data_IF_450416154383
#
_entry.id   IF_450416154383
#
_cell.length_a   1.000
_cell.length_b   1.000
_cell.length_c   1.000
_cell.angle_alpha   90.00
_cell.angle_beta   90.00
_cell.angle_gamma   90.00
#
_symmetry.space_group_name_H-M   'P 1'
#
loop_
_entity.id
_entity.type
_entity.pdbx_description
1 polymer ?
#
# COMPACT_ATOMS: atom_id res chain seq x y z
N UNK A 1 13.92 -12.67 0.45
CA UNK A 1 14.44 -11.32 1.07
C UNK A 1 15.37 -11.67 2.38
N UNK A 2 16.82 -12.53 2.17
CA UNK A 2 17.93 -12.24 3.19
C UNK A 2 17.31 -11.07 4.54
N UNK A 3 16.82 -10.37 4.87
CA UNK A 3 17.03 -9.38 5.50
C UNK A 3 15.91 -9.43 6.41
N UNK A 4 16.85 -8.97 8.08
CA UNK A 4 16.60 -8.72 9.03
C UNK A 4 15.43 -7.03 9.52
N UNK A 5 14.56 -7.37 10.10
CA UNK A 5 13.64 -6.17 10.22
C UNK A 5 13.77 -6.43 11.78
N UNK A 6 14.07 -4.94 12.31
CA UNK A 6 13.73 -4.70 13.44
C UNK A 6 12.38 -3.74 13.50
N UNK A 7 11.25 -4.33 14.37
CA UNK A 7 9.99 -4.10 14.82
C UNK A 7 9.50 -2.63 15.41
N UNK A 8 9.23 -1.74 15.62
CA UNK A 8 8.69 -0.56 16.79
C UNK A 8 6.97 -1.50 17.17
N UNK A 9 6.67 -1.94 17.72
CA UNK A 9 5.41 -2.74 17.94
C UNK A 9 4.38 -1.45 18.42
N UNK A 10 4.89 -0.58 18.99
CA UNK A 10 4.31 0.25 19.49
C UNK A 10 3.76 1.24 17.76
N UNK A 11 5.04 1.86 16.86
CA UNK A 11 4.87 2.56 15.74
C UNK A 11 3.41 1.42 15.25
N UNK A 12 3.80 -0.01 14.78
CA UNK A 12 2.86 -0.62 14.36
C UNK A 12 1.07 -0.95 14.64
N UNK A 13 1.34 -0.70 16.56
CA UNK A 13 -0.51 -0.57 16.48
C UNK A 13 -0.73 0.75 16.28
N UNK A 14 0.45 1.35 16.59
CA UNK A 14 -0.43 3.23 15.76
C UNK A 14 -1.06 3.25 14.24
N UNK A 15 -0.23 2.65 13.45
CA UNK A 15 -0.59 2.44 12.15
C UNK A 15 -1.82 2.06 12.04
N UNK A 16 -2.40 0.73 12.40
CA UNK A 16 -3.06 0.00 12.46
C UNK A 16 -4.32 0.91 12.81
N UNK A 17 -4.39 1.12 14.25
CA UNK A 17 -5.43 1.90 14.77
C UNK A 17 -5.77 2.92 14.24
N UNK A 18 -5.00 3.74 13.06
CA UNK A 18 -5.11 5.08 12.66
C UNK A 18 -5.73 4.44 10.89
N UNK A 19 -5.02 3.73 10.60
CA UNK A 19 -6.40 2.66 9.47
C UNK A 19 -7.33 2.24 9.01
N UNK A 20 -7.85 1.82 10.60
CA UNK A 20 -8.83 1.45 10.99
C UNK A 20 -10.03 2.65 11.22
N UNK A 21 -9.51 3.69 11.88
CA UNK A 21 -10.06 5.23 11.50
C UNK A 21 -10.29 5.80 10.52
N UNK A 22 -9.69 5.23 9.83
CA UNK A 22 -9.39 6.03 7.89
C UNK A 22 -10.29 5.45 7.22
N UNK A 23 -10.39 3.81 7.59
CA UNK A 23 -11.62 2.86 7.08
C UNK A 23 -13.29 3.38 7.44
N UNK A 24 -13.04 3.45 8.96
CA UNK A 24 -14.31 3.57 9.29
C UNK A 24 -15.13 5.06 8.80
N UNK A 25 -14.02 6.01 8.61
CA UNK A 25 -14.18 7.49 8.39
C UNK A 25 -15.15 7.02 6.56
N UNK A 26 -14.10 6.43 5.93
CA UNK A 26 -14.63 6.45 4.52
C UNK A 26 -15.33 5.42 4.12
N UNK A 27 -15.88 4.47 4.68
CA UNK A 27 -17.09 3.31 4.83
C UNK A 27 -18.32 3.85 3.78
N UNK A 28 -18.74 3.49 2.76
CA UNK A 28 -19.88 3.67 1.67
C UNK A 28 -20.76 3.44 2.72
N UNK A 29 -21.78 3.90 2.41
CA UNK A 29 -23.19 3.89 2.65
C UNK A 29 -24.19 2.52 1.93
N UNK A 30 -23.58 2.89 0.32
CA UNK A 30 -24.53 2.10 -0.05
C UNK A 30 -23.50 0.59 -0.21
N UNK A 31 -24.39 -0.35 -0.28
CA UNK A 31 -23.89 -1.91 -0.92
C UNK A 31 -23.07 -2.24 -2.13
N UNK A 32 -23.44 -1.49 -3.00
CA UNK A 32 -23.23 -1.84 -4.31
C UNK A 32 -21.52 -1.41 -4.67
N UNK A 33 -21.57 -0.33 -3.09
CA UNK A 33 -19.77 0.27 -3.37
C UNK A 33 -19.02 -0.77 -2.47
N UNK A 34 -19.43 -1.16 -1.70
CA UNK A 34 -18.91 -2.13 -0.71
C UNK A 34 -17.40 -3.17 -2.04
N UNK A 35 -17.70 -3.50 -2.88
CA UNK A 35 -16.53 -4.35 -3.36
C UNK A 35 -15.24 -3.00 -4.03
N UNK A 36 -15.96 -2.03 -5.10
CA UNK A 36 -14.46 -1.14 -4.32
C UNK A 36 -13.93 -0.42 -3.72
N UNK A 37 -14.82 -0.18 -2.22
CA UNK A 37 -13.62 0.17 -1.20
C UNK A 37 -12.89 -1.12 -0.38
N UNK A 38 -13.64 -2.31 -1.02
CA UNK A 38 -12.29 -3.62 -0.36
C UNK A 38 -11.02 -3.33 -1.21
N UNK A 39 -11.01 -3.03 -2.62
CA UNK A 39 -10.27 -3.19 -3.30
C UNK A 39 -9.42 -1.77 -2.86
N UNK A 40 -9.86 -0.41 -2.49
CA UNK A 40 -9.50 0.78 -1.98
C UNK A 40 -8.86 0.76 -0.42
N UNK A 41 -9.32 0.33 0.17
CA UNK A 41 -9.09 -0.27 1.56
C UNK A 41 -7.74 -0.66 1.99
N UNK A 42 -6.60 -1.43 1.23
CA UNK A 42 -5.55 -1.66 1.44
C UNK A 42 -4.62 -0.35 1.36
N UNK A 43 -4.57 0.79 0.13
CA UNK A 43 -4.66 1.67 0.15
C UNK A 43 -3.96 2.74 1.47
N UNK A 44 -5.41 3.03 2.29
CA UNK A 44 -5.39 3.33 3.32
C UNK A 44 -4.14 2.60 4.25
N UNK A 45 -4.06 1.33 4.29
CA UNK A 45 -3.14 0.67 5.39
C UNK A 45 -2.00 1.33 5.06
N UNK A 46 -1.66 1.06 3.61
CA UNK A 46 -0.05 1.21 2.94
C UNK A 46 0.17 2.59 3.35
N UNK A 47 -0.77 3.66 3.25
CA UNK A 47 -0.69 5.13 3.89
C UNK A 47 -0.04 5.42 5.56
N UNK A 48 -0.55 4.51 6.28
CA UNK A 48 -0.64 3.95 7.57
C UNK A 48 0.87 4.01 7.87
N UNK A 49 1.22 2.76 7.30
CA UNK A 49 2.53 2.02 7.46
C UNK A 49 3.86 2.75 6.89
N UNK A 50 3.54 3.99 5.70
CA UNK A 50 4.64 4.25 5.29
C UNK A 50 4.70 5.42 6.32
N UNK A 51 3.64 6.07 6.78
CA UNK A 51 3.36 7.22 7.96
C UNK A 51 4.37 7.27 8.64
N UNK A 52 3.92 5.81 9.55
CA UNK A 52 4.55 5.57 11.07
C UNK A 52 6.15 4.77 11.11
N UNK A 53 6.07 4.52 9.75
CA UNK A 53 7.49 3.41 9.34
C UNK A 53 7.69 2.39 10.44
N UNK A 54 6.98 1.34 10.84
CA UNK A 54 7.07 0.74 11.75
C UNK A 54 8.45 -0.25 11.72
N UNK A 55 9.06 -0.60 10.65
CA UNK A 55 9.97 -1.48 10.09
C UNK A 55 11.39 -0.90 9.90
N UNK A 56 12.57 -1.12 10.45
CA UNK A 56 13.98 -0.85 9.94
C UNK A 56 14.54 -1.69 9.26
N UNK A 57 15.29 -1.97 8.29
CA UNK A 57 15.74 -3.14 7.99
C UNK A 57 17.67 -3.09 8.99
N UNK A 58 17.93 -4.43 9.20
CA UNK A 58 19.14 -4.30 9.85
C UNK A 58 20.32 -4.68 9.77
N UNK A 59 20.51 -5.66 8.55
CA UNK A 59 21.07 -6.58 8.21
C UNK A 59 21.27 -5.80 6.81
N UNK A 60 22.38 -5.84 6.62
CA UNK A 60 22.59 -6.04 4.57
C UNK A 60 21.96 -7.08 4.13
N UNK A 61 21.41 -6.64 2.69
CA UNK A 61 20.37 -7.34 1.95
C UNK A 61 20.86 -8.55 1.09
N UNK A 62 21.12 -9.67 1.88
CA UNK A 62 22.08 -11.02 1.52
C UNK A 62 21.49 -11.46 -0.16
N UNK A 63 20.23 -11.12 -0.28
CA UNK A 63 19.34 -12.55 -0.84
C UNK A 63 18.74 -10.96 -2.27
N UNK A 64 18.43 -10.16 -1.84
CA UNK A 64 17.82 -9.27 -2.76
C UNK A 64 18.02 -9.18 -4.54
N UNK A 65 17.78 -9.15 -5.37
CA UNK A 65 17.97 -9.10 -6.57
C UNK A 65 18.91 -7.63 -6.59
N UNK A 66 20.21 -7.50 -7.83
CA UNK A 66 20.64 -6.50 -7.35
C UNK A 66 20.22 -5.36 -8.64
N UNK A 67 19.75 -4.25 -8.37
CA UNK A 67 18.53 -3.39 -8.74
C UNK A 67 17.16 -3.71 -8.54
N UNK A 68 17.17 -4.56 -8.11
CA UNK A 68 15.42 -4.66 -7.53
C UNK A 68 14.60 -3.39 -6.51
N UNK A 69 13.27 -3.14 -6.20
CA UNK A 69 12.64 -2.54 -5.53
C UNK A 69 12.89 -2.98 -3.68
N UNK A 70 12.94 -4.38 -3.66
CA UNK A 70 13.67 -5.29 -2.81
C UNK A 70 15.04 -4.73 -2.35
N UNK A 71 15.84 -4.27 -2.83
CA UNK A 71 17.35 -3.80 -2.97
C UNK A 71 17.83 -2.53 -2.82
N UNK A 72 16.29 -1.43 -3.03
CA UNK A 72 16.58 0.04 -3.21
C UNK A 72 15.92 0.15 -1.86
N UNK A 73 14.71 -0.31 -1.47
CA UNK A 73 13.81 0.46 -0.30
C UNK A 73 13.34 -0.85 0.44
N UNK A 74 13.73 -1.27 1.05
CA UNK A 74 13.38 -2.73 1.84
C UNK A 74 12.13 -2.82 2.55
N UNK A 75 12.03 -1.47 3.46
CA UNK A 75 10.79 -1.32 3.99
C UNK A 75 9.45 -1.15 3.45
N UNK A 76 9.93 0.01 1.97
CA UNK A 76 8.58 0.42 1.58
C UNK A 76 7.95 -0.90 0.53
N UNK A 77 8.96 -2.09 -0.04
CA UNK A 77 8.64 -3.21 -0.08
C UNK A 77 7.95 -4.11 0.96
N UNK A 78 8.93 -4.25 1.78
CA UNK A 78 7.85 -4.95 3.07
C UNK A 78 6.47 -4.60 3.20
N UNK A 79 6.46 -3.14 3.42
CA UNK A 79 5.06 -2.80 3.64
C UNK A 79 4.35 -2.42 2.37
N UNK A 80 4.58 -2.62 1.32
CA UNK A 80 3.69 -2.64 0.30
C UNK A 80 3.33 -4.16 -0.03
N UNK A 81 3.91 -5.36 0.27
CA UNK A 81 3.84 -6.73 -0.16
C UNK A 81 3.43 -7.42 0.81
N UNK A 82 3.22 -6.81 2.22
CA UNK A 82 2.31 -7.14 3.73
C UNK A 82 0.86 -6.57 2.76
N UNK A 83 0.75 -5.29 2.38
CA UNK A 83 -0.66 -5.07 2.14
C UNK A 83 -0.93 -5.89 0.90
N UNK A 84 -0.65 -5.69 -0.06
CA UNK A 84 -0.49 -6.52 -1.11
C UNK A 84 -1.20 -8.82 -0.80
N UNK A 85 -0.42 -8.79 0.06
CA UNK A 85 -0.46 -10.35 0.42
C UNK A 85 -2.21 -10.24 1.00
N UNK A 86 -2.71 -9.26 2.32
CA UNK A 86 -3.81 -9.18 2.87
C UNK A 86 -4.60 -9.32 2.34
N UNK A 87 -4.78 -8.31 0.99
CA UNK A 87 -5.64 -7.85 0.32
C UNK A 87 -6.21 -9.23 -0.79
N UNK A 88 -5.00 -10.04 -1.56
CA UNK A 88 -5.43 -10.99 -2.27
C UNK A 88 -6.02 -12.08 -1.06
N UNK A 89 -5.54 -12.27 -0.07
CA UNK A 89 -6.37 -13.01 0.94
C UNK A 89 -7.52 -12.63 1.33
N UNK A 90 -7.80 -11.47 1.37
CA UNK A 90 -9.42 -10.88 1.82
C UNK A 90 -10.11 -10.87 0.64
N UNK A 91 -9.77 -10.82 -0.44
CA UNK A 91 -10.73 -10.80 -2.38
C UNK A 91 -10.41 -12.13 -2.35
N UNK A 92 -9.60 -12.92 -2.02
CA UNK A 92 -10.45 -14.76 -2.28
C UNK A 92 -11.03 -15.30 -1.15
N UNK A 93 -11.21 -14.88 -0.63
CA UNK A 93 -12.15 -15.22 0.65
C UNK A 93 -13.47 -14.55 0.65
N UNK A 94 -13.59 -13.06 0.06
CA UNK A 94 -14.85 -12.40 0.22
C UNK A 94 -15.48 -12.49 -1.05
N UNK A 95 -14.70 -12.71 -2.16
CA UNK A 95 -15.44 -12.88 -3.63
C UNK A 95 -15.09 -13.74 -5.04
N UNK A 96 -13.84 -15.00 -3.71
CA UNK A 96 -13.41 -15.92 -4.68
C UNK A 96 -12.92 -15.41 -6.09
N UNK A 97 -12.27 -14.73 -5.50
CA UNK A 97 -11.16 -13.91 -7.12
C UNK A 97 -9.63 -13.97 -7.23
N UNK A 98 -9.03 -13.91 -7.90
CA UNK A 98 -8.03 -13.58 -8.24
C UNK A 98 -7.23 -11.92 -7.79
N UNK A 99 -6.40 -11.59 -7.47
CA UNK A 99 -5.81 -10.21 -8.03
C UNK A 99 -4.83 -9.99 -9.04
N UNK A 100 -4.63 -9.59 -9.92
CA UNK A 100 -3.72 -9.07 -10.71
C UNK A 100 -2.53 -8.03 -10.19
N UNK A 101 -1.75 -8.23 -10.19
CA UNK A 101 -0.60 -7.28 -10.12
C UNK A 101 -0.08 -6.66 -11.38
N UNK A 102 -0.18 -5.11 -11.31
CA UNK A 102 0.89 -4.76 -12.29
C UNK A 102 2.17 -4.81 -12.61
N UNK A 103 3.08 -4.71 -13.61
CA UNK A 103 4.25 -4.49 -13.66
C UNK A 103 5.52 -3.72 -13.28
N UNK A 104 4.12 -2.57 -12.44
CA UNK A 104 5.05 -1.66 -12.10
C UNK A 104 5.77 -1.77 -10.60
N UNK A 105 5.37 -2.88 -10.05
CA UNK A 105 5.57 -3.49 -9.17
C UNK A 105 7.17 -3.45 -9.04
N UNK A 106 7.89 -4.21 -10.71
CA UNK A 106 8.65 -4.52 -10.77
C UNK A 106 10.14 -3.15 -11.31
N UNK A 107 9.12 -2.36 -11.59
CA UNK A 107 10.35 -1.05 -12.04
C UNK A 107 10.60 -0.43 -10.94
N UNK A 108 11.97 -0.03 -10.71
CA UNK A 108 12.66 0.11 -9.26
C UNK A 108 12.10 1.66 -9.81
N UNK A 109 11.95 2.56 -11.44
CA UNK A 109 11.93 4.03 -11.68
C UNK A 109 10.68 4.21 -10.84
N UNK A 110 9.85 3.33 -10.68
CA UNK A 110 8.61 3.66 -10.01
C UNK A 110 8.39 3.89 -8.96
N UNK A 111 9.45 2.89 -8.08
CA UNK A 111 9.69 2.57 -6.98
C UNK A 111 10.63 4.26 -5.85
N UNK A 112 11.20 4.70 -7.25
CA UNK A 112 12.12 5.88 -6.76
C UNK A 112 11.31 7.29 -6.69
N UNK A 113 10.03 6.94 -7.67
CA UNK A 113 9.27 8.20 -7.36
C UNK A 113 8.31 8.25 -5.97
N UNK A 114 7.89 6.60 -5.89
CA UNK A 114 6.73 6.28 -4.94
C UNK A 114 7.77 6.67 -3.44
N UNK A 115 8.58 6.46 -3.28
CA UNK A 115 9.76 7.12 -1.98
C UNK A 115 9.65 8.26 -1.89
N UNK A 116 9.87 8.99 -3.09
CA UNK A 116 9.99 10.34 -3.01
C UNK A 116 9.07 11.18 -2.42
N UNK A 117 8.01 10.77 -3.18
CA UNK A 117 6.73 11.06 -3.29
C UNK A 117 5.62 11.57 -1.75
N UNK A 118 6.31 9.92 -1.24
CA UNK A 118 5.91 9.44 0.18
C UNK A 118 6.50 10.02 1.32
N UNK A 119 7.69 10.73 0.75
CA UNK A 119 8.36 11.44 2.06
C UNK A 119 7.67 12.92 2.31
N UNK A 120 7.13 13.34 0.76
CA UNK A 120 6.64 14.66 0.83
C UNK A 120 4.91 14.46 1.39
N UNK A 121 4.71 13.59 1.20
CA UNK A 121 2.93 13.14 1.00
C UNK A 121 2.58 11.56 1.47
N UNK A 122 2.30 10.91 2.53
CA UNK A 122 2.43 9.98 2.70
C UNK A 122 1.11 9.29 1.99
N UNK A 123 -0.05 10.14 1.78
CA UNK A 123 -1.28 10.07 1.24
C UNK A 123 -0.38 9.32 -0.27
N UNK A 124 0.37 9.98 -1.24
CA UNK A 124 0.66 9.18 -2.40
C UNK A 124 1.17 7.56 -2.20
N UNK A 125 1.38 7.26 -1.22
CA UNK A 125 1.73 5.38 -1.30
C UNK A 125 0.02 4.50 -1.39
N UNK A 126 -0.86 5.58 -1.41
CA UNK A 126 -2.32 4.64 -1.25
C UNK A 126 -2.57 5.09 -2.97
N UNK A 127 -1.72 6.31 -3.58
CA UNK A 127 -1.93 6.29 -5.09
C UNK A 127 -1.23 5.01 -5.79
N UNK A 128 0.19 4.80 -5.23
CA UNK A 128 1.16 3.96 -5.62
C UNK A 128 0.12 2.22 -5.61
N UNK A 129 -0.37 2.06 -4.87
CA UNK A 129 -0.80 1.19 -4.21
C UNK A 129 -2.13 0.17 -5.35
N UNK A 130 -3.02 2.16 -5.68
CA UNK A 130 -3.72 1.97 -6.53
C UNK A 130 -3.03 1.06 -8.26
N UNK A 131 -2.08 1.96 -7.98
CA UNK A 131 -1.89 1.93 -9.62
C UNK A 131 -0.82 -0.16 -9.63
N UNK A 132 -0.20 -0.56 -8.54
CA UNK A 132 0.34 -1.45 -8.59
C UNK A 132 -1.42 -2.61 -8.70
N UNK A 133 -2.38 -2.14 -8.14
CA UNK A 133 -3.57 -2.78 -7.88
C UNK A 133 -3.97 -2.75 -9.56
N UNK A 134 -3.18 -2.13 -10.63
CA UNK A 134 -3.86 -1.83 -12.22
C UNK A 134 -5.20 -0.23 -11.97
N UNK A 135 -5.16 0.02 -10.92
CA UNK A 135 -6.49 1.38 -11.14
C UNK A 135 -5.51 2.84 -11.24
N UNK A 136 -6.43 3.47 -11.85
CA UNK A 136 -6.06 4.96 -12.26
C UNK A 136 -5.95 5.79 -10.78
N UNK A 137 -5.59 5.88 -9.73
CA UNK A 137 -5.09 6.89 -8.56
C UNK A 137 -5.85 8.36 -9.14
N UNK A 138 -6.72 8.77 -7.97
CA UNK A 138 -6.99 10.48 -8.39
C UNK A 138 -5.50 11.19 -7.52
N UNK A 139 -4.82 11.34 -8.26
CA UNK A 139 -3.31 12.32 -7.34
C UNK A 139 -3.63 13.48 -6.38
N UNK A 140 -5.05 13.87 -6.91
CA UNK A 140 -5.31 15.06 -6.04
C UNK A 140 -5.48 14.79 -4.77
N UNK A 141 -5.93 13.40 -4.42
CA UNK A 141 -6.89 13.07 -2.91
C UNK A 141 -6.34 11.74 -3.43
N UNK A 142 -5.22 10.97 -3.13
CA UNK A 142 -5.45 9.58 -3.65
C UNK A 142 -5.21 8.85 -2.11
N UNK A 143 -6.00 9.31 -1.08
CA UNK A 143 -6.59 8.44 -0.07
C UNK A 143 -7.65 8.68 -0.11
N UNK A 144 -8.47 9.09 -0.66
CA UNK A 144 -9.91 9.37 -0.32
C UNK A 144 -10.91 8.88 -1.50
N UNK A 145 -11.38 7.99 -0.49
CA UNK A 145 -11.90 7.00 -1.59
C UNK A 145 -13.75 7.79 -2.59
N UNK A 146 -13.95 8.23 -2.29
CA UNK A 146 -15.33 9.62 -2.40
C UNK A 146 -14.49 10.48 -3.62
N UNK A 147 -13.63 10.59 -3.73
CA UNK A 147 -12.74 11.28 -4.55
C UNK A 147 -12.44 10.79 -5.55
N UNK A 148 -11.66 9.17 -5.55
CA UNK A 148 -11.65 8.63 -6.54
C UNK A 148 -12.36 8.15 -7.33
N UNK A 149 -13.60 7.67 -7.27
CA UNK A 149 -15.03 7.70 -7.78
C UNK A 149 -15.29 8.67 -8.22
N UNK A 150 -15.01 9.98 -8.21
CA UNK A 150 -15.60 11.14 -9.21
C UNK A 150 -14.48 11.63 -10.30
N UNK A 151 -13.21 11.00 -9.76
CA UNK A 151 -12.24 10.89 -11.14
C UNK A 151 -12.64 10.58 -12.60
N UNK A 152 -12.68 11.59 -13.46
CA UNK A 152 -13.22 10.53 -15.02
C UNK A 152 -11.77 9.74 -15.58
N UNK A 153 -12.47 8.49 -15.87
CA UNK A 153 -11.97 8.00 -16.73
C UNK A 153 -10.67 8.11 -17.64
#
# INVERSE_FOLDING_TARGET
>A
MGCRFQIDELKLARAFVRCLKNIEQQRPAKKTERREFFEFAPSLMLSELIAEMPLVATTPRQQAAHGSAAEFWPEGYVATTFCLTVYAATIDQEFHAEIEIDQVIDDLRSWWSFRENANEDTSYAAGFLQKVLGNKPNWAMPANFAARRRSPL
#
